data_IF_762783445729
#
_entry.id   IF_762783445729
#
_cell.length_a   1.000
_cell.length_b   1.000
_cell.length_c   1.000
_cell.angle_alpha   90.00
_cell.angle_beta   90.00
_cell.angle_gamma   90.00
#
_symmetry.space_group_name_H-M   'P 1'
#
loop_
_entity.id
_entity.type
_entity.pdbx_description
1 polymer ?
#
# COMPACT_ATOMS: atom_id res chain seq x y z
N UNK A 1 59.07 -26.33 -26.85
CA UNK A 1 58.51 -26.52 -25.66
C UNK A 1 57.65 -24.67 -25.69
N UNK A 2 56.73 -24.86 -25.71
CA UNK A 2 55.39 -23.96 -25.39
C UNK A 2 55.13 -22.98 -26.54
N UNK A 3 54.07 -22.46 -26.78
CA UNK A 3 52.39 -22.89 -25.82
C UNK A 3 51.77 -21.68 -26.25
N UNK A 4 50.33 -21.52 -26.65
CA UNK A 4 48.98 -21.11 -26.94
C UNK A 4 48.45 -20.02 -25.99
N UNK A 5 48.11 -18.76 -26.38
CA UNK A 5 47.11 -18.67 -27.54
C UNK A 5 46.30 -17.55 -27.60
N UNK A 6 45.53 -17.34 -28.21
CA UNK A 6 44.51 -16.27 -28.45
C UNK A 6 43.42 -16.66 -27.75
N UNK A 7 42.62 -15.53 -27.09
CA UNK A 7 41.14 -15.40 -26.27
C UNK A 7 41.56 -14.25 -26.34
N UNK A 8 40.61 -13.22 -26.51
CA UNK A 8 39.21 -13.26 -26.47
C UNK A 8 38.00 -12.88 -25.74
N UNK A 9 37.31 -11.67 -25.76
CA UNK A 9 35.85 -11.33 -24.92
C UNK A 9 36.21 -10.61 -23.49
N UNK A 10 35.80 -9.59 -23.95
CA UNK A 10 35.02 -8.32 -22.33
C UNK A 10 34.90 -8.76 -21.83
N UNK A 11 35.13 -8.39 -20.68
CA UNK A 11 34.83 -8.47 -18.98
C UNK A 11 33.94 -7.10 -18.97
N UNK A 12 32.65 -7.27 -19.20
CA UNK A 12 31.22 -6.54 -18.75
C UNK A 12 30.43 -7.20 -18.28
N UNK A 13 30.64 -7.71 -17.24
CA UNK A 13 29.35 -8.78 -16.41
C UNK A 13 29.88 -9.17 -15.17
N UNK A 14 29.58 -8.43 -13.95
CA UNK A 14 29.36 -8.65 -12.80
C UNK A 14 28.31 -7.30 -12.57
N UNK A 15 27.13 -7.05 -12.61
CA UNK A 15 26.32 -6.26 -11.95
C UNK A 15 25.61 -7.11 -10.53
N UNK A 16 26.26 -7.27 -9.34
CA UNK A 16 25.49 -7.17 -7.93
C UNK A 16 24.47 -7.74 -8.28
N UNK A 17 23.89 -9.10 -8.61
CA UNK A 17 22.43 -9.26 -7.91
C UNK A 17 21.86 -9.42 -6.96
N UNK A 18 22.39 -9.15 -6.23
CA UNK A 18 21.90 -8.79 -4.78
C UNK A 18 20.53 -7.77 -4.70
N UNK A 19 21.22 -6.69 -6.02
CA UNK A 19 20.20 -6.02 -5.52
C UNK A 19 18.26 -6.69 -5.71
N UNK A 20 18.22 -7.62 -6.18
CA UNK A 20 17.00 -8.12 -6.64
C UNK A 20 16.43 -9.15 -5.19
N UNK A 21 16.85 -9.74 -4.56
CA UNK A 21 16.37 -11.03 -3.64
C UNK A 21 16.51 -10.61 -2.13
N UNK A 22 15.77 -10.60 -1.93
CA UNK A 22 14.67 -11.33 -0.56
C UNK A 22 15.76 -10.49 0.81
N UNK A 23 14.54 -10.03 1.24
CA UNK A 23 15.25 -8.78 2.57
C UNK A 23 15.01 -10.29 3.55
N UNK A 24 16.35 -10.80 4.31
CA UNK A 24 17.16 -11.84 4.75
C UNK A 24 16.11 -12.27 6.06
N UNK A 25 15.91 -13.45 5.53
CA UNK A 25 14.98 -14.20 6.97
C UNK A 25 15.63 -14.57 8.58
N UNK A 26 17.25 -13.53 7.92
CA UNK A 26 17.70 -14.00 9.53
C UNK A 26 17.21 -13.39 10.93
N UNK A 27 16.84 -14.38 11.49
CA UNK A 27 16.16 -14.08 13.00
C UNK A 27 16.83 -13.15 13.70
N UNK A 28 17.04 -12.20 13.61
CA UNK A 28 18.36 -11.64 14.02
C UNK A 28 18.43 -9.39 14.21
N UNK A 29 17.90 -9.62 12.32
CA UNK A 29 18.63 -8.99 11.88
C UNK A 29 17.22 -7.50 11.48
N UNK A 30 17.62 -6.16 12.01
CA UNK A 30 16.48 -5.37 11.24
C UNK A 30 17.08 -5.37 10.17
N UNK A 31 15.73 -5.39 8.97
CA UNK A 31 15.92 -4.91 7.65
C UNK A 31 16.01 -3.77 7.47
N UNK A 32 16.98 -3.46 6.80
CA UNK A 32 17.86 -1.90 6.05
C UNK A 32 17.73 -1.07 5.45
N UNK A 33 16.41 -2.05 4.28
CA UNK A 33 15.73 -1.24 3.12
C UNK A 33 14.76 -1.34 3.06
N UNK A 34 13.74 -0.28 2.46
CA UNK A 34 12.44 -0.55 3.00
C UNK A 34 11.77 -1.45 1.85
N UNK A 35 12.25 -1.69 0.50
CA UNK A 35 11.91 -2.25 -0.78
C UNK A 35 10.91 -2.07 -0.96
N UNK A 36 9.92 -0.61 -1.28
CA UNK A 36 9.27 -0.25 -2.14
C UNK A 36 9.62 0.55 -3.54
N UNK A 37 8.54 0.61 -4.47
CA UNK A 37 9.00 1.23 -5.61
C UNK A 37 9.12 3.00 -5.41
N UNK A 38 10.01 3.73 -6.58
CA UNK A 38 9.71 5.05 -6.75
C UNK A 38 8.49 5.79 -6.63
N UNK A 39 7.87 6.07 -5.50
CA UNK A 39 6.45 6.56 -5.17
C UNK A 39 6.25 8.03 -5.91
N UNK A 40 7.25 8.89 -5.16
CA UNK A 40 8.14 10.36 -5.40
C UNK A 40 8.03 11.34 -7.15
N UNK A 41 9.18 10.09 -7.67
CA UNK A 41 9.60 10.34 -8.96
C UNK A 41 8.58 9.87 -9.99
N UNK A 42 7.75 8.74 -9.92
CA UNK A 42 6.88 8.36 -10.53
C UNK A 42 5.61 9.64 -10.45
N UNK A 43 5.66 9.89 -9.77
CA UNK A 43 4.35 10.68 -9.70
C UNK A 43 4.69 12.61 -10.11
N UNK A 44 6.24 12.47 -10.13
CA UNK A 44 6.69 13.74 -10.45
C UNK A 44 6.65 14.14 -11.78
N UNK A 45 7.19 12.62 -12.82
CA UNK A 45 7.04 12.20 -13.89
C UNK A 45 5.64 12.15 -14.75
N UNK A 46 4.77 12.15 -13.70
CA UNK A 46 2.98 12.21 -14.42
C UNK A 46 2.85 10.45 -14.39
N UNK A 47 3.16 9.75 -13.61
CA UNK A 47 2.93 8.63 -14.17
C UNK A 47 1.48 8.39 -12.75
N UNK A 48 0.66 7.54 -13.17
CA UNK A 48 -0.50 7.78 -12.19
C UNK A 48 0.17 6.20 -10.96
N UNK A 49 -0.05 6.83 -9.68
CA UNK A 49 0.53 5.59 -8.64
C UNK A 49 -0.88 5.33 -7.78
N UNK A 50 -0.83 4.68 -7.45
CA UNK A 50 -1.64 3.85 -6.39
C UNK A 50 -1.21 2.87 -5.15
N UNK A 51 -1.52 2.69 -4.23
CA UNK A 51 -1.37 1.45 -3.17
C UNK A 51 -2.14 0.60 -2.76
N UNK A 52 -1.90 -0.29 -2.37
CA UNK A 52 -2.87 -1.16 -2.34
C UNK A 52 -2.36 -2.57 -1.26
N UNK A 53 -3.44 -3.17 0.02
CA UNK A 53 -2.95 -3.97 0.83
C UNK A 53 -2.59 -5.46 0.23
N UNK A 54 -2.53 -5.57 -0.89
CA UNK A 54 -2.20 -6.52 -1.64
C UNK A 54 -2.73 -8.52 -1.30
N UNK A 55 -2.03 -8.57 0.04
CA UNK A 55 -2.16 -9.51 0.25
C UNK A 55 -3.25 -9.56 1.90
N UNK A 56 -4.38 -10.93 2.56
CA UNK A 56 -4.42 -10.84 3.25
C UNK A 56 -4.80 -11.74 4.18
N UNK A 57 -4.28 -11.96 5.30
CA UNK A 57 -4.60 -13.44 6.20
C UNK A 57 -3.99 -14.49 5.13
N UNK A 58 -3.26 -14.63 4.03
CA UNK A 58 -2.26 -15.90 3.53
C UNK A 58 -1.21 -16.14 3.54
N UNK A 59 -0.67 -17.20 2.81
CA UNK A 59 1.09 -17.60 2.88
C UNK A 59 1.93 -16.40 2.99
N UNK A 60 1.67 -15.37 2.08
CA UNK A 60 2.70 -14.48 1.89
C UNK A 60 2.17 -13.41 3.07
N UNK A 61 1.49 -12.83 3.53
CA UNK A 61 1.22 -11.96 4.42
C UNK A 61 -0.14 -12.32 5.38
N UNK A 62 0.44 -12.81 6.66
CA UNK A 62 0.05 -13.49 7.55
C UNK A 62 -0.97 -12.64 8.53
N UNK A 63 -1.24 -11.26 7.91
CA UNK A 63 -2.18 -10.27 8.66
C UNK A 63 -3.22 -9.80 7.89
N UNK A 64 -3.69 -8.43 8.60
CA UNK A 64 -4.31 -7.58 7.80
C UNK A 64 -6.48 -8.20 8.06
N UNK A 65 -7.21 -6.58 7.18
CA UNK A 65 -8.30 -6.43 7.57
C UNK A 65 -9.11 -5.99 6.52
N UNK A 66 -8.06 -5.69 5.38
CA UNK A 66 -8.96 -5.03 4.27
C UNK A 66 -9.10 -3.66 4.11
N UNK A 67 -8.85 -2.71 5.46
CA UNK A 67 -8.41 -1.25 5.80
C UNK A 67 -7.58 -0.33 5.15
N UNK A 68 -8.33 -0.01 3.75
CA UNK A 68 -7.98 1.01 3.29
C UNK A 68 -7.17 1.99 3.73
N UNK A 69 -7.22 3.10 4.81
CA UNK A 69 -6.80 3.59 5.42
C UNK A 69 -5.92 3.48 6.42
N UNK A 70 -5.91 2.41 6.43
CA UNK A 70 -4.24 1.43 7.44
C UNK A 70 -3.12 1.39 6.39
N UNK A 71 -3.61 0.65 5.21
CA UNK A 71 -3.18 0.46 3.88
C UNK A 71 -2.58 2.18 3.59
N UNK A 72 -3.06 3.50 3.68
CA UNK A 72 -2.47 4.76 3.29
C UNK A 72 -1.84 4.91 4.51
N UNK A 73 -2.17 4.87 6.02
CA UNK A 73 -1.24 5.09 6.96
C UNK A 73 -0.11 4.42 6.45
N UNK A 74 0.10 3.29 6.71
CA UNK A 74 1.66 2.49 6.35
C UNK A 74 2.31 3.32 5.03
N UNK A 75 1.79 3.48 3.81
CA UNK A 75 2.28 3.67 3.07
C UNK A 75 2.65 4.73 2.96
N UNK A 76 2.20 6.12 3.72
CA UNK A 76 2.98 7.18 3.96
C UNK A 76 3.85 7.49 5.05
N UNK A 77 3.68 6.20 5.73
CA UNK A 77 5.40 5.89 6.51
C UNK A 77 6.56 5.40 6.35
N UNK A 78 6.28 4.12 5.19
CA UNK A 78 7.19 4.08 4.53
C UNK A 78 7.79 4.68 3.44
N UNK A 79 6.73 5.40 2.76
CA UNK A 79 7.12 6.23 1.21
C UNK A 79 7.19 7.66 1.60
N UNK A 80 7.32 8.35 2.99
CA UNK A 80 7.55 9.37 3.15
C UNK A 80 6.73 10.09 2.89
N UNK A 81 5.11 9.83 2.99
CA UNK A 81 4.35 11.14 2.04
C UNK A 81 3.81 11.94 2.80
N UNK A 82 4.72 12.08 4.22
CA UNK A 82 4.22 13.05 4.87
C UNK A 82 4.73 14.48 4.54
N UNK A 83 5.13 15.32 5.58
CA UNK A 83 4.91 17.41 5.42
C UNK A 83 5.64 17.83 4.08
N UNK A 84 5.43 18.17 2.95
CA UNK A 84 3.86 19.01 2.55
C UNK A 84 3.21 17.42 2.50
N UNK A 85 1.90 17.09 3.22
CA UNK A 85 0.76 15.91 2.83
C UNK A 85 0.31 15.81 1.66
N UNK A 86 0.76 17.17 0.75
CA UNK A 86 -0.05 17.21 -0.59
C UNK A 86 -1.32 16.55 -0.84
N UNK A 87 -1.44 15.66 -2.28
CA UNK A 87 -2.62 14.98 -2.33
C UNK A 87 -2.37 13.68 -2.01
N UNK A 88 -1.23 13.22 -1.67
CA UNK A 88 -1.60 11.40 -1.51
C UNK A 88 -2.41 10.46 -1.23
N UNK A 89 -3.33 11.16 -0.17
CA UNK A 89 -4.61 10.58 -0.53
C UNK A 89 -4.93 10.09 -1.57
N UNK A 90 -4.76 10.86 -2.77
CA UNK A 90 -5.48 10.03 -4.41
C UNK A 90 -5.08 8.60 -4.42
N UNK A 91 -3.59 8.16 -4.16
CA UNK A 91 -3.27 6.98 -4.34
C UNK A 91 -3.85 5.26 -3.72
N UNK A 92 -4.81 5.83 -2.49
CA UNK A 92 -5.96 5.36 -1.96
C UNK A 92 -7.28 5.54 -2.53
N UNK A 93 -7.48 6.36 -3.41
CA UNK A 93 -8.90 7.09 -3.87
C UNK A 93 -9.27 7.18 -4.79
N UNK A 94 -9.12 8.40 -5.44
CA UNK A 94 -9.38 8.71 -7.09
C UNK A 94 -8.24 7.87 -8.08
N UNK A 95 -7.22 8.05 -7.62
CA UNK A 95 -6.14 7.05 -8.74
C UNK A 95 -6.37 5.53 -9.17
N UNK A 96 -6.28 4.88 -8.10
CA UNK A 96 -7.06 3.70 -8.29
C UNK A 96 -8.50 3.21 -8.77
N UNK A 97 -9.46 4.67 -8.54
CA UNK A 97 -10.60 4.53 -9.21
C UNK A 97 -10.84 4.81 -10.78
N UNK A 98 -9.74 5.90 -10.94
CA UNK A 98 -9.36 6.11 -12.44
C UNK A 98 -8.90 5.60 -13.02
N UNK A 99 -8.08 4.47 -12.47
CA UNK A 99 -7.32 3.17 -13.27
C UNK A 99 -7.79 1.71 -13.36
N UNK A 100 -9.10 1.77 -12.62
CA UNK A 100 -10.07 0.75 -12.22
C UNK A 100 -11.36 0.72 -13.47
N UNK A 101 -11.49 2.60 -14.12
CA UNK A 101 -12.58 2.87 -14.66
C UNK A 101 -13.81 2.95 -14.25
N UNK A 102 -13.49 3.60 -12.84
CA UNK A 102 -15.38 3.81 -11.99
C UNK A 102 -15.27 5.37 -11.70
N UNK A 103 -15.83 5.74 -12.99
CA UNK A 103 -15.99 7.20 -12.75
C UNK A 103 -16.85 8.08 -11.12
N UNK A 104 -17.57 6.96 -10.56
CA UNK A 104 -18.37 7.49 -9.37
C UNK A 104 -17.52 7.30 -8.68
N UNK A 105 -16.49 6.98 -8.49
CA UNK A 105 -15.93 6.26 -7.29
C UNK A 105 -15.08 7.09 -6.72
N UNK A 106 -14.45 6.74 -5.53
CA UNK A 106 -13.00 7.86 -5.24
C UNK A 106 -13.01 9.21 -5.20
N UNK A 107 -14.46 9.85 -5.37
CA UNK A 107 -14.20 11.29 -5.12
C UNK A 107 -15.77 11.58 -4.89
N UNK A 108 -15.89 13.34 -4.38
CA UNK A 108 -16.53 13.51 -4.10
C UNK A 108 -17.30 15.04 -4.54
N UNK A 109 -18.15 14.92 -5.04
CA UNK A 109 -18.85 15.83 -6.26
C UNK A 109 -19.88 15.63 -6.08
N UNK A 110 -20.84 17.23 -6.42
CA UNK A 110 -22.25 17.31 -6.47
C UNK A 110 -22.88 16.03 -8.01
N UNK A 111 -23.47 15.65 -7.39
CA UNK A 111 -23.97 14.29 -8.85
C UNK A 111 -23.99 13.60 -8.74
N UNK A 112 -22.38 12.82 -7.58
CA UNK A 112 -22.39 11.71 -7.30
C UNK A 112 -22.80 10.55 -6.23
N UNK A 113 -22.98 9.67 -5.91
CA UNK A 113 -23.45 9.02 -4.90
C UNK A 113 -22.84 9.21 -3.58
N UNK A 114 -23.57 9.35 -2.24
CA UNK A 114 -22.95 10.09 -1.31
C UNK A 114 -22.10 8.51 -0.83
N UNK A 115 -21.11 8.46 -1.28
CA UNK A 115 -20.33 7.05 -0.49
C UNK A 115 -18.93 7.71 0.22
N UNK A 116 -19.15 7.66 1.55
CA UNK A 116 -17.82 8.65 1.77
C UNK A 116 -17.38 8.09 3.24
N UNK A 117 -15.95 8.38 3.80
CA UNK A 117 -15.80 8.07 4.72
C UNK A 117 -15.50 9.56 6.30
N UNK A 118 -16.00 8.91 7.11
CA UNK A 118 -15.89 10.59 8.01
C UNK A 118 -15.45 9.93 9.25
N UNK A 119 -13.93 10.74 9.28
CA UNK A 119 -13.16 10.71 10.26
C UNK A 119 -13.07 11.68 11.40
N UNK A 120 -12.73 11.22 12.74
CA UNK A 120 -12.53 12.17 13.73
C UNK A 120 -11.67 12.90 13.57
N UNK A 121 -10.88 13.66 12.68
CA UNK A 121 -9.83 14.28 12.45
C UNK A 121 -10.13 15.40 11.50
N UNK A 122 -9.20 16.82 11.58
CA UNK A 122 -9.69 17.77 10.97
C UNK A 122 -8.21 18.03 9.91
N UNK A 123 -7.46 17.81 10.42
CA UNK A 123 -6.22 17.41 8.82
C UNK A 123 -5.32 15.85 9.31
N UNK A 124 -4.59 15.60 8.46
CA UNK A 124 -3.82 14.68 7.89
C UNK A 124 -2.51 14.34 8.98
N UNK A 125 -1.79 15.39 9.79
CA UNK A 125 -1.71 14.86 11.09
C UNK A 125 -2.47 14.66 12.24
N UNK A 126 -3.71 14.58 12.40
CA UNK A 126 -4.45 14.11 12.90
C UNK A 126 -5.06 13.06 12.93
N UNK A 127 -5.07 12.78 11.52
CA UNK A 127 -6.18 10.92 10.88
C UNK A 127 -5.00 9.66 11.01
N UNK A 128 -3.43 10.58 10.71
CA UNK A 128 -2.60 9.62 10.32
C UNK A 128 -1.78 9.29 11.98
N UNK A 129 -2.10 10.15 13.21
CA UNK A 129 -1.87 9.83 14.06
C UNK A 129 -2.04 8.81 15.21
N UNK A 130 -3.41 8.20 14.78
CA UNK A 130 -4.32 7.36 15.48
C UNK A 130 -4.97 6.18 14.68
N UNK A 131 -5.41 4.92 14.74
CA UNK A 131 -6.30 4.63 13.77
C UNK A 131 -7.59 4.93 14.32
N UNK A 132 -8.24 4.93 12.89
CA UNK A 132 -9.84 5.31 12.54
C UNK A 132 -10.48 4.25 12.62
N UNK A 133 -10.54 3.36 13.64
CA UNK A 133 -11.93 2.36 13.68
C UNK A 133 -13.21 2.89 14.34
N UNK A 134 -13.49 3.89 14.54
CA UNK A 134 -14.21 4.83 15.41
C UNK A 134 -14.55 5.74 14.04
N UNK A 135 -14.44 5.31 12.68
CA UNK A 135 -15.22 5.87 11.55
C UNK A 135 -16.41 6.01 11.24
N UNK A 136 -17.35 6.90 10.27
CA UNK A 136 -18.53 6.61 10.13
C UNK A 136 -18.45 6.34 8.64
N UNK A 137 -18.87 5.10 7.89
CA UNK A 137 -18.97 4.98 6.69
C UNK A 137 -20.25 4.91 6.48
N UNK A 138 -20.33 6.24 5.22
CA UNK A 138 -21.84 5.99 4.23
C UNK A 138 -21.83 5.27 2.89
N UNK A 139 -23.00 4.85 2.88
CA UNK A 139 -22.98 4.01 1.01
C UNK A 139 -24.41 4.78 1.05
N UNK A 140 -24.29 6.02 0.01
CA UNK A 140 -25.56 6.29 -0.70
C UNK A 140 -26.38 6.80 0.30
N UNK A 141 -25.11 7.98 1.07
CA UNK A 141 -25.66 8.53 2.35
C UNK A 141 -26.07 8.40 3.40
N UNK A 142 -26.02 6.66 3.26
CA UNK A 142 -26.45 6.05 4.85
C UNK A 142 -25.02 5.13 5.25
N UNK A 143 -24.88 5.59 6.45
CA UNK A 143 -24.52 5.01 7.97
C UNK A 143 -24.70 3.17 7.47
N UNK A 144 -23.28 2.72 7.27
CA UNK A 144 -23.09 1.22 7.21
C UNK A 144 -22.94 1.06 8.67
N UNK A 145 -23.49 -0.75 9.04
CA UNK A 145 -22.62 -1.43 10.07
C UNK A 145 -21.20 -1.78 9.85
N UNK A 146 -20.20 -1.01 10.83
CA UNK A 146 -18.70 -1.52 10.81
C UNK A 146 -18.01 -2.21 11.72
N UNK A 147 -19.20 -2.73 12.40
CA UNK A 147 -18.82 -3.53 14.04
C UNK A 147 -18.48 -5.11 13.28
N UNK A 148 -17.06 -5.34 13.51
CA UNK A 148 -16.58 -6.42 13.03
C UNK A 148 -16.87 -7.94 14.22
N UNK A 149 -17.16 -8.99 13.69
CA UNK A 149 -17.88 -9.91 14.25
C UNK A 149 -16.64 -10.44 15.32
N UNK A 150 -16.93 -10.80 16.43
CA UNK A 150 -15.81 -11.55 17.90
C UNK A 150 -15.37 -12.59 17.06
N UNK A 151 -13.67 -13.00 17.01
CA UNK A 151 -13.24 -13.90 16.46
C UNK A 151 -13.73 -15.56 16.78
N UNK A 152 -14.47 -15.28 17.98
CA UNK A 152 -14.96 -16.74 18.32
C UNK A 152 -16.30 -17.03 17.42
N UNK A 153 -16.86 -15.74 16.99
CA UNK A 153 -17.99 -16.24 15.77
C UNK A 153 -17.15 -16.65 14.40
N UNK A 154 -16.17 -16.61 14.19
CA UNK A 154 -15.52 -17.02 13.53
C UNK A 154 -15.02 -18.40 13.36
N UNK A 155 -14.65 -19.04 14.48
CA UNK A 155 -13.66 -20.47 14.75
C UNK A 155 -14.65 -21.58 13.78
N UNK A 156 -15.87 -21.81 13.68
CA UNK A 156 -16.85 -22.94 12.79
C UNK A 156 -15.97 -22.34 11.26
N UNK A 157 -15.63 -21.56 10.97
CA UNK A 157 -15.05 -21.26 9.27
C UNK A 157 -13.72 -21.86 9.55
N UNK A 158 -13.13 -21.67 10.67
CA UNK A 158 -11.31 -22.07 10.06
C UNK A 158 -10.81 -23.31 10.69
N UNK A 159 -11.95 -24.10 11.49
CA UNK A 159 -11.15 -25.08 12.24
C UNK A 159 -11.90 -26.22 11.63
N UNK A 160 -11.91 -26.24 10.18
CA UNK A 160 -12.48 -27.09 9.17
C UNK A 160 -11.17 -28.44 9.20
#
# INVERSE_FOLDING_TARGET
GQGLGVRGQAEAEQADSSFILHPSSLPSRTPRWRGITLLHELKHAGVPVAIASDNCRDPFYGFGDHDGLEVFTQGVRIAQLDAPYGDWSRVVTTTPADLMGLPDAGRIAPGLPADLILCKARYFSELLARPQGDRTVLRQGKPIDTTLPDYVELDDLLLK
#
